data_IF_132003481763
#
_entry.id   IF_132003481763
#
_cell.length_a   1.000
_cell.length_b   1.000
_cell.length_c   1.000
_cell.angle_alpha   90.00
_cell.angle_beta   90.00
_cell.angle_gamma   90.00
#
_symmetry.space_group_name_H-M   'P 1'
#
loop_
_entity.id
_entity.type
_entity.pdbx_description
1 polymer ?
#
# COMPACT_ATOMS: atom_id res chain seq x y z
N UNK A 1 -6.70 15.36 -2.35
CA UNK A 1 -6.99 14.45 -2.67
C UNK A 1 -7.50 13.37 -2.30
N UNK A 2 -8.60 12.34 -2.85
CA UNK A 2 -8.75 11.15 -1.91
C UNK A 2 -8.36 9.76 -2.49
N UNK A 3 -7.04 9.41 -1.21
CA UNK A 3 -6.69 8.19 -1.12
C UNK A 3 -7.16 6.84 -0.58
N UNK A 4 -6.57 5.45 -1.17
CA UNK A 4 -7.23 4.83 -1.02
C UNK A 4 -6.85 3.34 -1.15
N UNK A 5 -6.59 2.55 0.30
CA UNK A 5 -6.34 1.14 0.17
C UNK A 5 -7.08 0.14 -0.25
N UNK A 6 -6.87 -0.56 -1.35
CA UNK A 6 -7.72 -1.69 -1.54
C UNK A 6 -7.36 -3.22 -0.93
N UNK A 7 -7.81 -3.83 -0.58
CA UNK A 7 -7.26 -5.40 0.29
C UNK A 7 -7.24 -6.06 -1.29
N UNK A 8 -6.65 -7.29 -0.95
CA UNK A 8 -6.95 -8.67 -1.92
C UNK A 8 -7.79 -9.02 -1.76
N UNK A 9 -9.02 -8.54 -0.99
CA UNK A 9 -10.47 -9.04 -0.97
C UNK A 9 -11.57 -7.55 -2.12
N UNK A 10 -10.74 -7.04 -2.73
CA UNK A 10 -11.13 -6.14 -3.71
C UNK A 10 -11.89 -5.32 -2.49
N UNK A 11 -11.73 -4.97 -1.38
CA UNK A 11 -12.59 -4.01 -0.28
C UNK A 11 -11.38 -2.54 -0.46
N UNK A 12 -12.32 -1.54 -0.49
CA UNK A 12 -11.34 -0.54 -0.56
C UNK A 12 -11.69 0.82 0.44
N UNK A 13 -10.76 0.97 1.83
CA UNK A 13 -10.42 1.69 2.26
C UNK A 13 -10.08 3.35 2.26
N UNK A 14 -10.29 4.44 3.16
CA UNK A 14 -9.98 5.27 2.96
C UNK A 14 -8.54 5.55 3.64
N UNK A 15 -7.55 6.09 3.22
CA UNK A 15 -6.32 5.82 3.89
C UNK A 15 -5.46 7.15 3.43
N UNK A 16 -4.81 7.58 4.53
CA UNK A 16 -4.21 8.81 5.10
C UNK A 16 -2.51 9.01 4.39
N UNK A 17 -2.39 8.95 2.99
CA UNK A 17 -1.47 8.44 2.51
C UNK A 17 -0.50 10.04 2.42
N UNK A 18 0.91 9.73 2.53
CA UNK A 18 1.97 11.21 2.17
C UNK A 18 3.03 10.35 1.50
N UNK A 19 3.55 11.39 0.27
CA UNK A 19 4.17 11.08 -0.82
C UNK A 19 5.57 11.17 0.19
N UNK A 20 5.86 11.59 1.22
CA UNK A 20 7.29 11.11 2.43
C UNK A 20 7.09 9.92 2.69
N UNK A 21 6.27 8.97 2.88
CA UNK A 21 6.51 7.92 3.57
C UNK A 21 7.07 6.90 2.74
N UNK A 22 7.60 5.87 3.20
CA UNK A 22 7.49 4.31 2.67
C UNK A 22 6.19 3.54 2.54
N UNK A 23 6.08 2.64 1.52
CA UNK A 23 4.78 1.39 1.53
C UNK A 23 5.05 0.72 2.58
N UNK A 24 6.09 0.43 3.71
CA UNK A 24 6.09 -0.17 4.59
C UNK A 24 5.97 0.69 6.00
N UNK A 25 6.23 2.25 6.00
CA UNK A 25 5.29 3.03 7.18
C UNK A 25 3.80 3.49 7.21
N UNK A 26 3.27 3.48 5.45
CA UNK A 26 2.30 3.86 4.94
C UNK A 26 0.79 2.34 6.13
N UNK A 27 1.40 1.33 5.53
CA UNK A 27 1.10 0.00 6.16
C UNK A 27 0.75 -0.27 6.98
N UNK A 28 1.95 0.49 7.99
CA UNK A 28 2.07 0.62 9.51
C UNK A 28 0.71 1.37 9.81
N UNK A 29 0.99 3.07 8.83
CA UNK A 29 0.27 3.76 9.80
C UNK A 29 -1.24 3.42 9.61
N UNK A 30 -1.70 2.74 8.62
CA UNK A 30 -2.79 2.45 8.22
C UNK A 30 -3.58 1.41 9.45
N UNK A 31 -2.42 0.30 9.72
CA UNK A 31 -3.34 -0.63 10.64
C UNK A 31 -3.27 0.05 12.14
N UNK A 32 -2.53 1.35 12.79
CA UNK A 32 -2.79 2.10 13.60
C UNK A 32 -4.36 2.38 13.48
N UNK A 33 -4.45 3.29 12.51
CA UNK A 33 -5.41 4.51 12.07
C UNK A 33 -6.66 3.33 12.05
N UNK A 34 -6.69 2.41 11.44
CA UNK A 34 -7.77 1.13 10.90
C UNK A 34 -7.82 -0.39 11.59
N UNK A 35 -7.73 -0.27 12.88
CA UNK A 35 -7.20 -1.70 13.46
C UNK A 35 -8.01 -2.98 13.04
N UNK A 36 -9.18 -2.52 13.02
CA UNK A 36 -10.46 -3.46 12.53
C UNK A 36 -10.60 -3.88 11.08
N UNK A 37 -9.81 -2.92 10.28
CA UNK A 37 -9.83 -3.39 8.75
C UNK A 37 -8.28 -3.88 8.33
N UNK A 38 -7.33 -3.13 9.09
CA UNK A 38 -5.77 -3.98 8.87
C UNK A 38 -5.90 -5.20 8.29
N UNK A 39 -6.88 -6.06 9.12
CA UNK A 39 -6.80 -7.64 8.73
C UNK A 39 -7.10 -8.29 7.03
N UNK A 40 -7.30 -7.28 6.61
CA UNK A 40 -7.75 -7.44 5.36
C UNK A 40 -6.56 -7.40 4.39
N UNK A 41 -5.91 -6.45 4.38
CA UNK A 41 -4.43 -6.54 3.81
C UNK A 41 -3.26 -7.43 4.47
N UNK A 42 -3.63 -7.74 5.28
CA UNK A 42 -2.82 -9.23 5.58
C UNK A 42 -3.07 -10.57 5.12
N UNK A 43 -2.48 -11.86 4.55
CA UNK A 43 -2.48 -13.26 3.93
C UNK A 43 -3.35 -13.72 5.38
N UNK A 44 -2.48 -13.61 6.51
CA UNK A 44 -2.79 -14.39 7.73
C UNK A 44 -2.54 -13.80 8.73
N UNK A 45 -2.45 -14.03 10.11
CA UNK A 45 -2.17 -13.48 11.39
C UNK A 45 -0.62 -13.30 11.64
N UNK A 46 -0.04 -14.02 11.04
CA UNK A 46 1.66 -14.29 11.07
C UNK A 46 1.92 -13.00 10.52
N UNK A 47 1.66 -12.34 9.17
CA UNK A 47 2.14 -11.47 8.51
C UNK A 47 1.85 -10.36 9.32
N UNK A 48 0.64 -10.14 9.63
CA UNK A 48 0.35 -9.12 10.82
C UNK A 48 1.40 -8.99 11.86
N UNK A 49 1.83 -9.72 12.88
CA UNK A 49 2.10 -9.95 13.93
C UNK A 49 3.95 -9.42 13.28
N UNK A 50 4.26 -9.99 12.19
CA UNK A 50 5.78 -10.02 11.34
C UNK A 50 5.76 -8.45 11.02
N UNK A 51 4.52 -7.73 10.71
CA UNK A 51 4.99 -6.20 10.09
C UNK A 51 5.06 -5.83 11.68
N UNK A 52 3.86 -5.69 12.63
CA UNK A 52 4.03 -4.49 13.86
C UNK A 52 5.18 -4.87 14.59
N UNK A 53 5.62 -5.99 14.71
CA UNK A 53 6.65 -6.10 15.87
C UNK A 53 8.15 -5.90 15.20
N UNK A 54 8.46 -6.74 14.24
CA UNK A 54 9.98 -6.91 13.39
C UNK A 54 9.79 -5.84 12.20
N UNK A 55 8.64 -4.89 11.65
CA UNK A 55 8.79 -4.38 10.62
C UNK A 55 8.73 -5.00 9.52
N UNK A 56 9.15 -6.61 9.55
CA UNK A 56 9.25 -7.39 8.13
C UNK A 56 8.29 -8.11 7.41
N UNK A 57 8.69 -8.07 6.10
CA UNK A 57 7.13 -8.58 4.89
C UNK A 57 8.04 -9.51 4.13
N UNK A 58 7.38 -10.58 3.42
CA UNK A 58 8.29 -10.67 2.21
C UNK A 58 8.06 -9.94 0.80
N UNK A 59 9.22 -9.49 0.90
CA UNK A 59 8.59 -8.24 -0.59
C UNK A 59 8.73 -8.87 -1.48
N UNK A 60 9.18 -9.73 -1.94
CA UNK A 60 9.27 -10.71 -3.44
C UNK A 60 7.92 -10.96 -3.54
N UNK A 61 7.17 -11.40 -2.59
CA UNK A 61 5.38 -11.92 -2.63
C UNK A 61 4.46 -11.11 -2.49
N UNK A 62 4.70 -9.94 -1.59
CA UNK A 62 3.99 -8.76 -1.13
C UNK A 62 3.82 -8.04 -1.82
N UNK A 63 2.48 -7.36 -2.36
CA UNK A 63 2.11 -6.14 -3.54
C UNK A 63 1.93 -5.10 -2.34
N UNK A 64 2.67 -3.81 -3.51
CA UNK A 64 1.99 -2.18 -3.15
C UNK A 64 2.16 -1.73 -4.42
N UNK A 65 0.86 -1.69 -5.14
CA UNK A 65 1.24 -1.29 -6.64
C UNK A 65 -0.14 -0.22 -6.80
N UNK A 66 0.36 0.96 -7.39
CA UNK A 66 -0.88 2.05 -7.28
C UNK A 66 -1.70 1.53 -8.69
N UNK A 67 -2.88 1.56 -9.02
CA UNK A 67 -3.36 1.60 -10.11
C UNK A 67 -3.64 2.85 -10.68
N UNK A 68 -2.54 3.26 -12.16
CA UNK A 68 -2.60 4.09 -13.03
C UNK A 68 -4.00 4.46 -13.51
N UNK A 69 -3.95 5.75 -14.43
CA UNK A 69 -5.34 6.21 -15.25
C UNK A 69 -6.24 4.79 -16.00
N UNK A 70 -5.49 3.91 -16.58
CA UNK A 70 -5.56 2.42 -17.55
C UNK A 70 -6.28 1.44 -16.49
N UNK A 71 -5.61 1.58 -15.14
CA UNK A 71 -5.86 0.67 -14.10
C UNK A 71 -4.76 -0.71 -13.93
N UNK A 72 -3.66 -0.46 -14.89
CA UNK A 72 -2.40 -1.27 -14.55
C UNK A 72 -2.01 -0.92 -13.26
N UNK A 73 -1.31 -1.73 -13.00
CA UNK A 73 -0.78 -2.11 -11.60
C UNK A 73 1.23 -1.28 -12.26
N UNK A 74 1.08 -0.53 -11.12
CA UNK A 74 2.34 0.39 -11.20
C UNK A 74 2.85 0.25 -9.44
N UNK A 75 4.24 -0.85 -9.51
CA UNK A 75 4.92 -1.44 -8.09
C UNK A 75 5.56 -0.20 -7.59
N UNK A 76 5.86 -0.44 -6.16
CA UNK A 76 6.44 0.51 -5.50
C UNK A 76 7.18 -0.17 -4.86
N UNK A 77 8.58 0.02 -4.62
CA UNK A 77 9.39 -0.61 -4.00
C UNK A 77 9.11 0.19 -2.41
N UNK A 78 9.30 -1.16 -1.55
CA UNK A 78 8.51 -1.10 -0.34
C UNK A 78 9.32 -0.12 0.67
N UNK A 79 11.27 0.18 0.64
CA UNK A 79 11.71 0.87 1.40
C UNK A 79 12.36 2.34 0.97
N UNK A 80 11.10 2.66 -0.26
CA UNK A 80 11.47 3.60 -0.68
C UNK A 80 10.25 4.56 -0.45
N UNK A 81 10.81 6.43 -0.07
CA UNK A 81 9.48 6.88 0.14
C UNK A 81 8.79 7.10 -1.42
N UNK A 82 7.41 7.43 -1.80
CA UNK A 82 6.67 7.22 -2.77
C UNK A 82 6.76 8.49 -3.31
N UNK A 83 7.65 9.46 -2.97
CA UNK A 83 7.90 11.09 -3.85
C UNK A 83 9.17 10.86 -4.75
N UNK A 84 10.12 9.47 -4.00
CA UNK A 84 11.17 9.15 -4.48
C UNK A 84 11.30 7.60 -6.11
N UNK A 85 10.31 7.61 -5.74
CA UNK A 85 9.72 6.36 -6.95
C UNK A 85 9.35 7.56 -8.31
N UNK A 86 10.18 7.32 -9.20
CA UNK A 86 9.45 8.12 -10.14
C UNK A 86 8.47 7.59 -11.07
N UNK A 87 8.28 6.44 -11.44
CA UNK A 87 7.15 5.57 -12.00
C UNK A 87 5.48 6.08 -10.74
N UNK A 88 5.78 5.90 -9.65
CA UNK A 88 4.63 6.40 -8.87
C UNK A 88 4.04 7.62 -8.69
N UNK A 89 5.13 8.86 -8.71
CA UNK A 89 4.93 9.84 -8.95
C UNK A 89 4.42 10.13 -9.90
N UNK A 90 4.90 10.11 -11.44
CA UNK A 90 4.13 10.26 -12.30
C UNK A 90 3.08 9.36 -12.50
N UNK A 91 2.92 8.67 -12.40
CA UNK A 91 1.20 7.84 -12.18
C UNK A 91 -0.14 8.36 -11.08
N UNK A 92 0.35 8.90 -10.33
CA UNK A 92 -0.03 9.74 -9.14
C UNK A 92 -0.84 10.96 -10.29
N UNK A 93 0.76 12.05 -10.47
CA UNK A 93 0.32 13.33 -10.55
C UNK A 93 -0.78 12.76 -12.15
N UNK A 94 -0.66 11.66 -13.48
CA UNK A 94 -1.62 11.63 -13.90
C UNK A 94 -3.38 11.74 -13.76
N UNK A 95 -3.10 10.52 -12.64
CA UNK A 95 -4.28 10.62 -12.14
C UNK A 95 -5.20 12.13 -11.40
N UNK A 96 -4.14 12.74 -10.57
CA UNK A 96 -4.50 13.93 -10.11
C UNK A 96 -5.31 15.06 -11.39
N UNK A 97 -4.59 15.06 -12.70
CA UNK A 97 -4.74 15.58 -13.81
C UNK A 97 -5.92 15.34 -14.02
N UNK A 98 -6.65 14.10 -13.96
CA UNK A 98 -7.83 13.29 -14.48
C UNK A 98 -9.14 13.45 -13.29
N UNK A 99 -8.58 14.09 -12.26
CA UNK A 99 -9.48 14.37 -10.85
C UNK A 99 -9.93 12.93 -10.40
N UNK A 100 -8.94 11.56 -10.89
CA UNK A 100 -9.17 10.25 -10.71
C UNK A 100 -8.99 9.89 -8.71
N UNK A 101 -9.10 9.26 -8.33
CA UNK A 101 -8.60 8.91 -6.91
C UNK A 101 -7.78 7.75 -6.82
N UNK A 102 -6.31 8.45 -5.96
CA UNK A 102 -5.53 7.43 -6.15
C UNK A 102 -5.64 6.32 -5.35
N UNK A 103 -5.64 4.65 -5.91
CA UNK A 103 -5.73 3.85 -5.00
C UNK A 103 -4.35 3.03 -5.27
N UNK A 104 -3.89 2.39 -4.43
CA UNK A 104 -2.88 1.22 -3.84
C UNK A 104 -3.41 0.38 -3.46
N UNK A 105 -3.34 -1.18 -4.39
CA UNK A 105 -3.36 -2.41 -3.91
C UNK A 105 -2.62 -2.96 -2.61
N UNK A 106 -2.92 -3.46 -1.66
CA UNK A 106 -2.14 -3.56 -0.89
C UNK A 106 -2.61 -5.16 0.10
N UNK A 107 -1.28 -5.91 -0.30
CA UNK A 107 -1.62 -7.66 0.35
C UNK A 107 -0.35 -7.58 0.92
N UNK A 108 -0.02 -8.12 1.83
CA UNK A 108 1.07 -8.19 2.96
C UNK A 108 1.11 -9.69 3.12
N UNK A 109 2.31 -10.57 3.05
CA UNK A 109 2.68 -11.94 3.51
C UNK A 109 3.93 -11.84 4.19
N UNK A 110 3.75 -12.93 5.75
CA UNK A 110 4.82 -12.96 5.96
C UNK A 110 6.11 -13.73 5.54
N UNK A 111 7.27 -13.72 6.28
CA UNK A 111 8.53 -14.46 5.59
C UNK A 111 8.22 -15.75 6.66
N UNK A 112 8.41 -16.68 5.17
CA UNK A 112 8.68 -18.25 5.65
C UNK A 112 9.88 -18.25 6.02
N UNK A 113 10.11 -18.52 7.37
CA UNK A 113 11.68 -18.93 7.73
C UNK A 113 11.71 -20.52 7.46
#
# INVERSE_FOLDING_TARGET
MKTYIISSSDVKYEANISMEDTPLEIVKNFCEENPDDAQYIFSNEKAHQQLLRDGELDEAVSVFELRDVEGHPVRAEWGEPLCQQPDIKEGIAELEAEDMPICFVCSVVAIVA
#
